data_IF_733776751323
#
_entry.id   IF_733776751323
#
_cell.length_a   1.000
_cell.length_b   1.000
_cell.length_c   1.000
_cell.angle_alpha   90.00
_cell.angle_beta   90.00
_cell.angle_gamma   90.00
#
_symmetry.space_group_name_H-M   'P 1'
#
loop_
_entity.id
_entity.type
_entity.pdbx_description
1 polymer ?
#
# COMPACT_ATOMS: atom_id res chain seq x y z
N UNK A 1 1.34 -14.07 15.47
CA UNK A 1 2.02 -12.50 14.63
C UNK A 1 0.88 -11.44 15.36
N UNK A 2 1.47 -9.96 15.75
CA UNK A 2 0.79 -9.39 16.12
C UNK A 2 0.14 -8.20 15.19
N UNK A 3 -1.14 -8.41 14.59
CA UNK A 3 -1.99 -7.73 13.80
C UNK A 3 -2.13 -5.90 13.55
N UNK A 4 -1.78 -6.14 15.04
CA UNK A 4 -1.81 -4.57 15.55
C UNK A 4 -0.10 -3.92 14.51
N UNK A 5 0.83 -4.42 14.86
CA UNK A 5 1.96 -4.16 14.31
C UNK A 5 1.79 -3.78 12.45
N UNK A 6 1.28 -4.67 11.99
CA UNK A 6 0.83 -4.62 10.79
C UNK A 6 0.11 -2.75 10.04
N UNK A 7 -0.92 -2.63 11.19
CA UNK A 7 -1.57 -1.69 10.86
C UNK A 7 -0.80 -0.38 10.91
N UNK A 8 0.17 -0.32 12.06
CA UNK A 8 1.11 0.65 12.16
C UNK A 8 1.82 1.37 11.27
N UNK A 9 2.47 -0.24 10.64
CA UNK A 9 3.52 -0.35 9.25
C UNK A 9 2.43 0.36 8.35
N UNK A 10 1.31 -0.12 8.01
CA UNK A 10 0.52 0.67 7.01
C UNK A 10 0.33 2.40 6.71
N UNK A 11 -0.02 2.04 8.14
CA UNK A 11 -0.55 3.88 8.66
C UNK A 11 0.90 4.59 7.95
N UNK A 12 2.19 4.09 8.61
CA UNK A 12 3.24 4.79 8.43
C UNK A 12 3.69 5.00 7.46
N UNK A 13 3.40 3.83 6.61
CA UNK A 13 3.71 3.80 5.32
C UNK A 13 3.25 4.66 4.08
N UNK A 14 1.98 5.13 4.46
CA UNK A 14 0.66 5.73 3.95
C UNK A 14 1.14 7.43 4.07
N UNK A 15 1.59 8.06 5.40
CA UNK A 15 2.74 9.02 5.32
C UNK A 15 3.55 9.13 4.59
N UNK A 16 5.01 8.18 4.64
CA UNK A 16 5.80 8.25 3.81
C UNK A 16 5.41 8.19 2.11
N UNK A 17 4.47 7.65 2.02
CA UNK A 17 3.78 7.65 0.66
C UNK A 17 3.57 9.31 -0.09
N UNK A 18 2.48 10.07 1.03
CA UNK A 18 2.10 10.96 0.90
C UNK A 18 3.44 11.94 0.95
N UNK A 19 4.49 11.93 1.08
CA UNK A 19 5.54 12.74 1.81
C UNK A 19 6.49 12.64 0.19
N UNK A 20 5.89 11.60 -0.57
CA UNK A 20 6.94 11.42 -1.11
C UNK A 20 8.45 10.72 -1.45
N UNK A 21 8.32 9.83 0.29
CA UNK A 21 9.57 8.97 0.46
C UNK A 21 9.40 7.69 0.13
N UNK A 22 9.56 7.62 -1.06
CA UNK A 22 8.53 6.07 -1.72
C UNK A 22 9.48 5.00 -1.68
N UNK A 23 10.77 5.08 -1.51
CA UNK A 23 11.48 3.61 -0.85
C UNK A 23 10.82 3.45 0.99
N UNK A 24 10.85 4.18 1.48
CA UNK A 24 10.62 4.16 2.88
C UNK A 24 8.87 3.56 2.89
N UNK A 25 8.09 3.89 2.23
CA UNK A 25 6.77 3.70 2.07
C UNK A 25 6.92 2.08 1.92
N UNK A 26 7.74 1.49 0.97
CA UNK A 26 7.77 0.37 0.20
C UNK A 26 8.34 -0.32 1.27
N UNK A 27 8.91 -0.14 1.96
CA UNK A 27 10.05 -0.95 2.74
C UNK A 27 8.20 -1.18 4.53
N UNK A 28 8.13 -0.19 4.47
CA UNK A 28 6.99 -0.30 5.27
C UNK A 28 6.04 -1.18 5.11
N UNK A 29 5.46 -1.17 3.51
CA UNK A 29 3.97 -2.19 2.89
C UNK A 29 5.27 -3.21 3.14
N UNK A 30 6.23 -3.85 2.46
CA UNK A 30 6.56 -4.74 2.66
C UNK A 30 6.73 -6.01 3.92
N UNK A 31 6.79 -4.46 5.20
CA UNK A 31 6.82 -5.37 6.14
C UNK A 31 5.44 -5.55 6.72
N UNK A 32 4.54 -5.00 6.11
CA UNK A 32 3.45 -4.99 7.08
C UNK A 32 2.40 -6.34 6.04
N UNK A 33 3.00 -6.48 4.53
CA UNK A 33 2.38 -7.56 3.94
C UNK A 33 3.18 -8.71 4.56
N UNK A 34 4.38 -8.91 4.80
CA UNK A 34 5.15 -9.89 5.60
C UNK A 34 3.77 -10.47 6.32
N UNK A 35 3.78 -9.84 7.30
CA UNK A 35 2.48 -9.72 8.90
C UNK A 35 1.40 -10.05 8.21
N UNK A 36 0.66 -9.49 7.14
CA UNK A 36 -0.66 -9.69 7.13
C UNK A 36 -0.81 -9.99 5.40
N UNK A 37 -0.42 -10.56 4.53
CA UNK A 37 -0.61 -10.55 3.00
C UNK A 37 -1.62 -10.30 2.20
N UNK A 38 -2.81 -10.28 3.06
CA UNK A 38 -4.30 -10.42 2.95
C UNK A 38 -4.50 -8.45 2.90
N UNK A 39 -3.99 -7.92 3.24
CA UNK A 39 -4.08 -6.12 3.99
C UNK A 39 -4.26 -5.49 2.66
N UNK A 40 -5.35 -5.27 2.14
CA UNK A 40 -5.85 -4.32 1.25
C UNK A 40 -5.17 -3.02 1.16
N UNK A 41 -5.14 -2.59 2.11
CA UNK A 41 -4.52 -0.88 2.11
C UNK A 41 -2.85 -1.11 1.75
N UNK A 42 -2.13 -1.86 1.99
CA UNK A 42 -0.86 -2.35 2.18
C UNK A 42 -0.41 -2.66 0.95
N UNK A 43 -1.77 -3.52 0.72
CA UNK A 43 -1.02 -4.04 -1.20
C UNK A 43 -1.92 -2.88 -2.38
N UNK A 44 -3.01 -1.55 -1.99
CA UNK A 44 -2.66 -1.01 -2.52
C UNK A 44 -1.94 0.17 -2.69
N UNK A 45 -1.43 0.66 -1.83
CA UNK A 45 -0.08 1.47 -1.20
C UNK A 45 1.02 1.36 -1.47
N UNK A 46 1.39 0.06 -1.78
CA UNK A 46 2.57 -0.64 -2.34
C UNK A 46 2.37 -0.59 -3.83
N UNK A 47 1.20 -0.78 -4.50
CA UNK A 47 1.35 -0.26 -5.80
C UNK A 47 1.18 0.64 -6.11
N UNK A 48 0.66 1.67 -5.66
CA UNK A 48 0.70 3.17 -5.78
C UNK A 48 2.09 3.70 -5.87
N UNK A 49 2.67 3.24 -4.74
CA UNK A 49 4.20 3.34 -4.68
C UNK A 49 5.55 2.89 -5.79
N UNK A 50 4.70 1.71 -5.96
CA UNK A 50 5.33 1.20 -7.18
C UNK A 50 5.42 1.72 -8.37
N UNK A 51 4.47 1.98 -8.99
CA UNK A 51 4.33 2.93 -10.09
C UNK A 51 5.09 4.31 -10.00
N UNK A 52 5.07 4.77 -8.60
CA UNK A 52 6.11 5.99 -8.66
C UNK A 52 7.39 5.81 -9.18
N UNK A 53 7.79 4.53 -8.78
CA UNK A 53 9.06 4.06 -8.94
C UNK A 53 9.36 3.28 -10.56
N UNK A 54 8.53 3.27 -10.95
CA UNK A 54 8.55 2.67 -12.34
C UNK A 54 8.33 0.85 -12.51
N UNK A 55 8.24 0.52 -11.70
CA UNK A 55 7.75 -1.17 -11.35
C UNK A 55 5.98 -1.09 -12.00
N UNK A 56 5.72 -0.79 -12.65
CA UNK A 56 4.56 -1.03 -13.29
C UNK A 56 3.82 -2.24 -13.57
N UNK A 57 4.51 -3.35 -13.29
CA UNK A 57 4.12 -4.94 -13.10
C UNK A 57 4.16 -5.17 -12.32
N UNK A 58 4.63 -4.63 -11.00
CA UNK A 58 4.79 -4.85 -9.50
C UNK A 58 3.16 -4.29 -9.11
N UNK A 59 3.35 -3.12 -9.65
CA UNK A 59 1.77 -2.50 -9.68
C UNK A 59 0.68 -2.54 -9.70
N UNK A 60 0.03 -3.10 -10.45
CA UNK A 60 -0.74 -3.86 -11.61
C UNK A 60 -0.60 -4.82 -10.66
N UNK A 61 -0.10 -5.76 -10.28
CA UNK A 61 -0.28 -7.17 -9.49
C UNK A 61 -0.79 -6.71 -7.86
N UNK A 62 -0.31 -5.89 -7.39
CA UNK A 62 -0.72 -5.60 -6.30
C UNK A 62 -1.80 -4.48 -5.72
N UNK A 63 -1.93 -3.91 -6.66
CA UNK A 63 -3.41 -2.75 -7.14
C UNK A 63 -4.52 -4.12 -7.32
N UNK A 64 -4.62 -4.48 -8.57
CA UNK A 64 -5.68 -5.77 -8.77
C UNK A 64 -5.87 -6.88 -7.06
N UNK A 65 -5.06 -6.99 -6.47
CA UNK A 65 -4.68 -8.08 -5.28
C UNK A 65 -5.63 -6.96 -4.57
N UNK A 66 -5.13 -6.08 -3.70
CA UNK A 66 -5.99 -5.12 -3.11
C UNK A 66 -7.28 -4.69 -3.40
N UNK A 67 -7.77 -4.67 -4.44
CA UNK A 67 -9.11 -4.19 -5.24
C UNK A 67 -9.94 -6.07 -5.30
N UNK A 68 -9.31 -7.17 -5.14
CA UNK A 68 -10.03 -8.39 -5.08
C UNK A 68 -10.37 -8.68 -3.53
N UNK A 69 -10.03 -8.09 -2.12
CA UNK A 69 -9.92 -8.28 -1.85
C UNK A 69 -10.90 -7.06 -0.35
N UNK A 70 -10.40 -5.70 -1.03
CA UNK A 70 -11.10 -4.72 -0.82
C UNK A 70 -11.71 -3.74 -1.89
N UNK A 71 -12.87 -3.88 -2.83
CA UNK A 71 -13.42 -3.29 -4.09
C UNK A 71 -13.55 -2.11 -3.63
N UNK A 72 -13.60 -1.13 -2.59
CA UNK A 72 -13.47 0.43 -2.34
C UNK A 72 -12.15 0.94 -2.03
N UNK A 73 -11.21 0.12 -1.84
CA UNK A 73 -9.76 0.68 -0.99
C UNK A 73 -9.58 1.71 -2.24
N UNK A 74 -9.63 2.22 -3.76
CA UNK A 74 -9.64 3.00 -4.53
C UNK A 74 -9.94 4.40 -3.93
N UNK A 75 -11.50 4.14 -3.49
CA UNK A 75 -12.19 5.67 -3.28
C UNK A 75 -11.24 5.86 -1.74
N UNK A 76 -11.19 4.98 -0.98
CA UNK A 76 -10.41 5.63 -0.02
C UNK A 76 -9.32 6.46 0.00
N UNK A 77 -8.42 5.93 -0.47
CA UNK A 77 -7.53 6.32 -1.02
C UNK A 77 -7.14 7.68 -1.74
N UNK A 78 -8.41 7.65 -2.53
CA UNK A 78 -8.68 9.40 -3.00
C UNK A 78 -9.01 10.20 -1.86
N UNK A 79 -9.83 9.61 -1.03
CA UNK A 79 -9.98 10.71 0.48
C UNK A 79 -8.47 11.30 0.97
N UNK A 80 -7.58 9.65 0.89
CA UNK A 80 -6.40 10.93 1.08
C UNK A 80 -5.25 11.35 0.16
N UNK A 81 -6.50 11.96 -1.07
CA UNK A 81 -5.61 12.90 -2.33
C UNK A 81 -4.59 11.71 -2.71
N UNK A 82 -4.84 10.37 -2.55
CA UNK A 82 -3.83 9.49 -3.50
C UNK A 82 -4.68 8.87 -4.71
N UNK A 83 -4.29 8.90 -5.75
CA UNK A 83 -5.16 8.38 -6.94
C UNK A 83 -3.70 7.37 -7.67
N UNK A 84 -4.63 6.42 -8.57
CA UNK A 84 -4.03 5.33 -9.25
C UNK A 84 -2.61 6.50 -10.05
#
# INVERSE_FOLDING_TARGET
MRPEYANALDSRALIYLKLGEIDRAIADYDTALRLDPAKAHSLYGRGLAKRKVGDLAGAEADLAAATAQAPRVAEEYSTYGLRP
#
